data_IF_475201770762
#
_entry.id   IF_475201770762
#
_cell.length_a   1.000
_cell.length_b   1.000
_cell.length_c   1.000
_cell.angle_alpha   90.00
_cell.angle_beta   90.00
_cell.angle_gamma   90.00
#
_symmetry.space_group_name_H-M   'P 1'
#
loop_
_entity.id
_entity.type
_entity.pdbx_description
1 polymer ?
#
# COMPACT_ATOMS: atom_id res chain seq x y z
N UNK A 1 -6.79 18.68 -11.78
CA UNK A 1 -6.08 19.59 -11.88
C UNK A 1 -5.68 20.64 -11.27
N UNK A 2 -6.69 21.36 -11.20
CA UNK A 2 -7.03 23.11 -10.55
C UNK A 2 -6.51 22.73 -8.90
N UNK A 3 -7.37 22.09 -8.72
CA UNK A 3 -6.97 21.50 -7.09
C UNK A 3 -6.17 21.16 -6.55
N UNK A 4 -5.38 20.18 -7.17
CA UNK A 4 -4.31 19.43 -6.76
C UNK A 4 -3.06 20.41 -6.80
N UNK A 5 -3.18 21.60 -8.19
CA UNK A 5 -1.84 22.74 -8.15
C UNK A 5 -2.21 23.32 -6.70
N UNK A 6 -3.35 23.56 -6.55
CA UNK A 6 -3.77 24.38 -5.26
C UNK A 6 -3.43 23.94 -4.15
N UNK A 7 -3.69 22.82 -3.84
CA UNK A 7 -2.92 22.03 -2.34
C UNK A 7 -1.46 22.17 -2.59
N UNK A 8 -1.08 21.65 -3.15
CA UNK A 8 0.24 21.41 -3.56
C UNK A 8 0.84 22.99 -3.87
N UNK A 9 0.33 23.94 -4.49
CA UNK A 9 0.77 25.59 -4.16
C UNK A 9 0.74 25.55 -2.67
N UNK A 10 -0.38 25.56 -2.24
CA UNK A 10 -0.60 25.55 -0.75
C UNK A 10 0.53 25.44 0.46
N UNK A 11 0.38 23.74 0.21
CA UNK A 11 1.68 23.12 0.73
C UNK A 11 3.21 23.62 0.93
N UNK A 12 3.27 23.45 -0.67
CA UNK A 12 4.66 24.25 -1.44
C UNK A 12 4.75 25.87 -0.54
N UNK A 13 3.65 26.72 -0.55
CA UNK A 13 3.63 28.35 -0.29
C UNK A 13 3.84 28.05 1.35
N UNK A 14 3.09 27.05 2.23
CA UNK A 14 2.95 27.02 3.25
C UNK A 14 4.37 26.61 4.09
N UNK A 15 4.93 25.50 3.41
CA UNK A 15 6.40 24.73 3.80
C UNK A 15 7.77 25.74 3.06
N UNK A 16 7.37 26.85 2.40
CA UNK A 16 8.15 27.87 1.72
C UNK A 16 8.27 28.92 2.76
N UNK A 17 6.51 29.09 3.27
CA UNK A 17 6.60 30.57 4.41
C UNK A 17 6.70 30.27 5.91
N UNK A 18 6.61 28.72 5.86
CA UNK A 18 7.53 28.10 7.53
C UNK A 18 8.72 28.53 7.03
N UNK A 19 9.00 27.56 6.10
CA UNK A 19 10.84 27.97 5.96
C UNK A 19 11.25 29.16 5.95
N UNK A 20 11.05 30.39 5.31
CA UNK A 20 11.35 31.54 5.41
C UNK A 20 11.59 32.03 7.19
N UNK A 21 10.38 31.41 7.72
CA UNK A 21 9.98 32.03 9.39
C UNK A 21 11.25 31.07 10.02
N UNK A 22 11.30 29.82 9.93
CA UNK A 22 12.12 28.98 10.51
C UNK A 22 13.91 29.88 10.08
N UNK A 23 14.09 30.04 9.29
CA UNK A 23 15.40 30.88 8.87
C UNK A 23 15.65 31.92 9.92
N UNK A 24 14.42 32.94 10.84
CA UNK A 24 14.61 34.00 11.28
C UNK A 24 14.73 33.49 12.92
N UNK A 25 14.38 32.09 13.27
CA UNK A 25 14.12 31.98 14.77
C UNK A 25 15.05 30.70 14.62
N UNK A 26 16.02 29.75 14.73
CA UNK A 26 17.15 29.23 14.76
C UNK A 26 16.97 28.51 16.07
N UNK A 27 16.19 28.36 16.75
CA UNK A 27 16.06 27.70 18.28
C UNK A 27 14.76 26.55 18.09
N UNK A 28 14.05 25.98 16.90
CA UNK A 28 13.20 25.20 17.05
C UNK A 28 13.89 23.93 15.65
N UNK A 29 15.27 23.12 16.05
CA UNK A 29 15.54 22.16 15.66
C UNK A 29 14.15 21.35 15.45
N UNK A 30 13.45 20.97 15.83
CA UNK A 30 12.19 19.98 15.89
C UNK A 30 11.26 20.23 14.70
N UNK A 31 11.10 21.15 14.56
CA UNK A 31 10.08 21.59 13.09
C UNK A 31 11.05 21.62 11.95
N UNK A 32 11.88 22.10 12.19
CA UNK A 32 13.11 21.60 10.51
C UNK A 32 12.62 20.21 10.26
N UNK A 33 13.40 19.29 11.00
CA UNK A 33 13.10 18.04 10.81
C UNK A 33 11.96 17.57 10.46
N UNK A 34 10.78 18.01 11.17
CA UNK A 34 9.47 17.44 10.91
C UNK A 34 8.77 18.00 9.08
N UNK A 35 9.21 19.12 8.88
CA UNK A 35 9.29 19.42 7.50
C UNK A 35 10.32 18.62 6.65
N UNK A 36 11.41 18.50 6.52
CA UNK A 36 12.21 18.14 5.87
C UNK A 36 11.54 16.31 5.71
N UNK A 37 10.92 16.25 6.96
CA UNK A 37 10.43 14.34 6.82
C UNK A 37 8.82 14.58 5.63
N UNK A 38 7.81 15.61 5.89
CA UNK A 38 7.12 16.12 4.92
C UNK A 38 7.48 15.90 3.81
N UNK A 39 8.27 16.78 3.43
CA UNK A 39 8.82 17.28 2.04
C UNK A 39 9.50 16.22 1.55
N UNK A 40 10.47 15.17 2.15
CA UNK A 40 11.29 13.23 1.72
C UNK A 40 10.15 12.81 1.36
N UNK A 41 8.75 12.62 2.17
CA UNK A 41 7.50 11.76 1.86
C UNK A 41 7.03 12.36 0.55
N UNK A 42 6.26 13.79 0.41
CA UNK A 42 6.06 13.67 -0.98
C UNK A 42 6.76 13.61 -1.88
N UNK A 43 8.17 14.15 -2.43
CA UNK A 43 9.08 13.46 -3.18
C UNK A 43 8.77 12.34 -3.25
N UNK A 44 8.88 11.28 -2.30
CA UNK A 44 9.24 9.99 -2.75
C UNK A 44 7.90 9.24 -3.37
N UNK A 45 6.71 9.67 -2.74
CA UNK A 45 5.07 9.38 -3.42
C UNK A 45 5.18 9.88 -4.90
N UNK A 46 5.70 11.36 -5.13
CA UNK A 46 5.47 11.55 -6.63
C UNK A 46 6.69 10.72 -7.39
N UNK A 47 7.68 10.38 -7.18
CA UNK A 47 8.83 9.30 -7.79
C UNK A 47 8.00 8.38 -8.17
N UNK A 48 7.37 7.56 -6.76
CA UNK A 48 6.63 6.10 -7.33
C UNK A 48 5.59 6.35 -8.49
N UNK A 49 5.01 7.56 -8.40
CA UNK A 49 3.91 8.10 -9.48
C UNK A 49 4.19 7.80 -10.60
N UNK A 50 5.70 8.88 -10.97
CA UNK A 50 6.37 9.01 -12.05
C UNK A 50 6.91 7.68 -12.42
N UNK A 51 7.29 6.94 -11.76
CA UNK A 51 7.84 5.39 -12.17
C UNK A 51 7.14 4.44 -12.84
N UNK A 52 5.87 4.54 -11.87
CA UNK A 52 5.02 3.17 -12.55
C UNK A 52 3.76 3.98 -12.49
N UNK A 53 3.37 4.48 -13.16
CA UNK A 53 2.41 5.28 -13.94
C UNK A 53 1.38 5.62 -13.05
N UNK A 54 1.35 5.77 -12.06
CA UNK A 54 0.03 5.66 -11.01
C UNK A 54 -0.64 7.28 -10.90
N UNK A 55 -1.91 7.13 -11.13
CA UNK A 55 -1.78 8.59 -11.47
C UNK A 55 -2.08 8.98 -9.63
N UNK A 56 -1.62 10.56 -9.94
CA UNK A 56 -1.84 11.17 -8.36
C UNK A 56 -2.65 11.35 -8.02
N UNK A 57 -4.10 11.44 -8.55
CA UNK A 57 -5.65 11.54 -7.38
C UNK A 57 -6.31 10.55 -6.94
N UNK A 58 -5.26 9.06 -7.52
CA UNK A 58 -5.70 8.23 -6.73
C UNK A 58 -4.62 8.11 -5.45
N UNK A 59 -3.57 8.75 -5.58
CA UNK A 59 -2.46 8.42 -4.44
C UNK A 59 -3.06 9.62 -3.38
N UNK A 60 -4.10 10.61 -3.39
CA UNK A 60 -4.20 11.61 -2.63
C UNK A 60 -5.53 11.28 -2.35
N UNK A 61 -6.38 10.08 -3.04
CA UNK A 61 -7.51 9.82 -2.51
C UNK A 61 -7.23 8.64 -1.38
N UNK A 62 -6.00 7.71 -1.51
CA UNK A 62 -5.53 6.69 -1.07
C UNK A 62 -5.15 7.10 0.52
N UNK A 63 -4.29 8.32 0.48
CA UNK A 63 -3.91 8.83 1.78
C UNK A 63 -4.75 9.65 2.23
N UNK A 64 -5.60 10.22 1.63
CA UNK A 64 -6.63 11.08 2.37
C UNK A 64 -7.31 9.86 3.01
N UNK A 65 -7.93 8.82 2.46
CA UNK A 65 -8.51 7.48 3.00
C UNK A 65 -7.99 6.68 4.17
N UNK A 66 -6.63 6.52 4.20
CA UNK A 66 -5.70 5.72 5.24
C UNK A 66 -5.86 6.81 6.20
N UNK A 67 -5.25 8.25 5.89
CA UNK A 67 -4.99 9.21 7.45
C UNK A 67 -6.11 9.77 7.86
N UNK A 68 -7.59 8.89 7.37
CA UNK A 68 -9.03 9.15 7.93
C UNK A 68 -9.24 8.26 9.34
N UNK A 69 -8.37 7.07 9.09
CA UNK A 69 -8.54 5.71 9.76
C UNK A 69 -8.07 6.39 11.27
N UNK A 70 -6.99 7.72 11.81
CA UNK A 70 -6.89 8.05 13.15
C UNK A 70 -7.93 9.15 13.19
N UNK A 71 -8.96 9.75 12.69
CA UNK A 71 -9.98 10.83 13.40
C UNK A 71 -10.08 10.33 14.39
N UNK A 72 -10.45 9.39 15.06
CA UNK A 72 -11.07 8.86 15.98
C UNK A 72 -9.82 8.22 17.10
N UNK A 73 -9.02 8.64 16.51
CA UNK A 73 -7.37 7.89 17.28
C UNK A 73 -7.43 6.52 17.13
N UNK A 74 -6.01 5.97 17.73
CA UNK A 74 -6.12 4.28 17.52
C UNK A 74 -5.59 4.36 18.86
N UNK A 75 -6.33 3.29 19.72
CA UNK A 75 -5.65 2.21 20.66
C UNK A 75 -4.45 2.27 20.38
N UNK A 76 -3.60 1.80 21.60
CA UNK A 76 -2.13 1.68 21.79
C UNK A 76 -1.46 0.27 21.23
N UNK A 77 -2.47 -0.85 21.55
CA UNK A 77 -2.61 -2.32 20.94
C UNK A 77 -2.81 -2.27 19.73
N UNK A 78 -3.39 -1.30 19.20
CA UNK A 78 -3.65 -1.72 17.66
C UNK A 78 -2.79 -0.59 16.84
N UNK A 79 -1.92 0.21 17.25
CA UNK A 79 -0.64 0.74 17.05
C UNK A 79 0.78 -0.17 17.05
N UNK A 80 0.62 -0.85 18.38
CA UNK A 80 1.85 -1.63 18.38
C UNK A 80 1.76 -3.22 17.14
N UNK A 81 0.20 -3.50 16.96
CA UNK A 81 0.24 -4.63 16.03
C UNK A 81 0.20 -4.39 14.53
N UNK A 82 -0.78 -2.89 14.72
CA UNK A 82 -0.08 -2.31 13.00
C UNK A 82 1.55 -2.31 12.90
N UNK A 83 2.49 -1.45 14.26
CA UNK A 83 3.49 -1.48 13.61
C UNK A 83 4.62 -3.05 13.22
N UNK A 84 4.10 -4.03 13.74
CA UNK A 84 4.48 -5.43 13.42
C UNK A 84 4.10 -5.70 12.14
N UNK A 85 3.10 -5.65 12.10
CA UNK A 85 2.45 -5.97 10.48
C UNK A 85 3.14 -5.20 9.21
N UNK A 86 3.50 -3.76 9.34
CA UNK A 86 4.05 -2.79 8.26
C UNK A 86 5.70 -2.96 8.37
N UNK A 87 6.40 -3.62 9.63
CA UNK A 87 7.58 -4.11 9.20
C UNK A 87 7.70 -5.68 8.25
N UNK A 88 6.89 -6.63 8.32
CA UNK A 88 6.97 -7.83 7.98
C UNK A 88 6.54 -7.53 6.12
N UNK A 89 5.75 -6.18 5.75
CA UNK A 89 5.12 -5.67 4.20
C UNK A 89 6.63 -4.81 4.25
N UNK A 90 7.30 -4.48 4.87
CA UNK A 90 8.74 -3.65 4.62
C UNK A 90 9.68 -4.72 3.60
N UNK A 91 9.38 -5.75 4.29
CA UNK A 91 10.71 -6.93 4.20
C UNK A 91 10.23 -7.80 3.24
N UNK A 92 8.89 -8.10 2.60
CA UNK A 92 7.96 -8.36 1.48
C UNK A 92 8.42 -7.47 0.41
N UNK A 93 8.44 -6.22 0.90
CA UNK A 93 9.04 -5.56 -0.34
C UNK A 93 10.01 -5.09 -0.91
N UNK A 94 10.82 -5.57 0.18
CA UNK A 94 12.62 -5.77 -0.40
C UNK A 94 12.65 -7.06 -0.99
N UNK A 95 11.85 -8.42 -0.86
CA UNK A 95 11.76 -9.37 -1.83
C UNK A 95 11.99 -9.27 -2.68
N UNK A 96 10.54 -8.49 -2.65
CA UNK A 96 9.80 -8.78 -4.19
C UNK A 96 11.01 -7.38 -5.23
N UNK A 97 11.57 -6.57 -4.80
CA UNK A 97 12.07 -5.53 -5.46
C UNK A 97 13.74 -6.30 -5.87
N UNK A 98 14.20 -7.24 -4.99
CA UNK A 98 14.97 -8.30 -5.16
C UNK A 98 15.01 -8.97 -6.03
N UNK A 99 13.79 -9.76 -6.46
CA UNK A 99 13.34 -10.81 -7.43
C UNK A 99 13.24 -9.83 -8.61
N UNK A 100 12.50 -9.14 -8.99
CA UNK A 100 12.06 -7.85 -10.23
C UNK A 100 13.21 -7.40 -10.63
N UNK A 101 14.82 -7.08 -9.64
CA UNK A 101 16.36 -6.85 -10.13
C UNK A 101 16.45 -7.79 -10.15
N UNK A 102 16.47 -9.14 -10.22
CA UNK A 102 17.19 -10.76 -11.03
C UNK A 102 16.18 -10.33 -12.53
N UNK A 103 14.98 -10.88 -12.26
CA UNK A 103 14.44 -10.90 -13.91
C UNK A 103 14.83 -9.40 -14.81
N UNK A 104 15.20 -8.84 -14.30
CA UNK A 104 14.87 -7.70 -15.09
C UNK A 104 16.88 -7.55 -15.65
N UNK A 105 17.59 -8.82 -15.38
CA UNK A 105 18.99 -8.68 -15.25
C UNK A 105 19.52 -9.42 -16.14
N UNK A 106 18.90 -10.81 -15.32
CA UNK A 106 20.03 -12.31 -15.62
C UNK A 106 18.88 -13.31 -16.89
N UNK A 107 17.95 -12.90 -16.67
CA UNK A 107 16.35 -13.82 -17.46
C UNK A 107 16.04 -13.29 -18.85
N UNK A 108 16.56 -12.38 -19.37
CA UNK A 108 16.14 -11.68 -20.54
C UNK A 108 16.51 -12.79 -21.89
N UNK A 109 17.50 -13.78 -21.62
CA UNK A 109 17.45 -14.29 -22.61
C UNK A 109 16.53 -15.92 -22.55
N UNK A 110 15.83 -15.78 -21.60
CA UNK A 110 14.92 -17.20 -21.32
C UNK A 110 13.94 -16.53 -21.28
N UNK A 111 12.88 -16.48 -22.04
CA UNK A 111 11.40 -15.98 -22.44
C UNK A 111 10.35 -16.54 -21.42
N UNK A 112 10.43 -18.04 -21.46
CA UNK A 112 9.57 -18.65 -20.68
C UNK A 112 9.90 -18.77 -19.28
N UNK A 113 10.75 -19.01 -19.34
CA UNK A 113 11.33 -18.40 -17.45
C UNK A 113 11.23 -17.20 -16.71
N UNK A 114 11.54 -16.26 -17.69
CA UNK A 114 11.02 -14.60 -17.21
C UNK A 114 9.34 -14.92 -17.00
N UNK A 115 8.83 -14.75 -17.81
CA UNK A 115 7.30 -15.21 -17.77
C UNK A 115 6.72 -15.88 -16.33
N UNK A 116 7.18 -17.10 -16.50
CA UNK A 116 6.97 -17.83 -15.38
C UNK A 116 7.27 -17.30 -13.98
N UNK A 117 8.16 -16.54 -13.77
CA UNK A 117 9.24 -15.29 -12.69
C UNK A 117 7.75 -14.08 -12.37
N UNK A 118 7.77 -13.70 -13.18
CA UNK A 118 6.82 -12.67 -13.43
C UNK A 118 5.13 -13.08 -12.57
N UNK A 119 4.86 -13.88 -13.43
CA UNK A 119 3.65 -15.00 -12.47
C UNK A 119 3.97 -14.99 -11.29
N UNK A 120 4.70 -15.66 -10.53
CA UNK A 120 5.27 -15.84 -9.04
C UNK A 120 5.21 -14.60 -8.72
N UNK A 121 5.85 -13.38 -9.30
CA UNK A 121 6.01 -12.09 -8.84
C UNK A 121 4.81 -11.18 -8.29
N UNK A 122 3.50 -11.52 -9.16
CA UNK A 122 2.93 -11.06 -9.02
C UNK A 122 1.65 -11.76 -7.79
N UNK A 123 1.73 -12.93 -7.98
CA UNK A 123 1.28 -13.74 -6.52
C UNK A 123 1.91 -13.49 -5.20
N UNK A 124 3.13 -13.27 -5.01
CA UNK A 124 4.12 -12.58 -4.05
C UNK A 124 3.66 -10.93 -3.59
N UNK A 125 3.57 -10.26 -4.40
CA UNK A 125 2.75 -8.93 -4.19
C UNK A 125 1.54 -8.87 -3.90
N UNK A 126 0.90 -9.23 -4.90
CA UNK A 126 -0.71 -10.14 -4.23
C UNK A 126 -1.14 -10.78 -2.78
N UNK A 127 -0.71 -11.76 -2.59
CA UNK A 127 -0.72 -12.23 -1.56
C UNK A 127 0.04 -12.12 -0.64
N UNK A 128 1.13 -11.96 -0.31
CA UNK A 128 2.29 -11.46 0.16
C UNK A 128 2.50 -10.33 0.92
N UNK A 129 2.20 -8.85 0.14
CA UNK A 129 2.52 -7.54 0.33
C UNK A 129 1.46 -7.02 0.49
N UNK A 130 0.26 -7.01 -1.26
CA UNK A 130 -1.35 -6.41 -0.85
C UNK A 130 -2.07 -7.02 0.44
N UNK A 131 -1.84 -8.38 0.41
CA UNK A 131 -3.10 -8.61 1.50
C UNK A 131 -2.45 -7.94 3.00
N UNK A 132 -1.47 -7.79 3.07
CA UNK A 132 -1.36 -7.41 4.68
C UNK A 132 -1.13 -6.29 4.96
N UNK A 133 -0.82 -5.07 3.73
CA UNK A 133 -1.63 -3.83 3.83
C UNK A 133 -2.90 -4.07 4.03
N UNK A 134 -3.94 -4.20 2.89
CA UNK A 134 -5.32 -4.22 3.38
C UNK A 134 -5.32 -4.87 4.82
N UNK A 135 -5.21 -5.65 4.96
CA UNK A 135 -5.15 -6.54 6.73
C UNK A 135 -5.18 -5.20 7.56
N UNK A 136 -4.28 -4.47 7.66
CA UNK A 136 -3.61 -3.68 8.43
C UNK A 136 -4.57 -2.18 8.26
N UNK A 137 -5.26 -2.18 7.11
CA UNK A 137 -6.60 -0.99 7.25
C UNK A 137 -7.50 -1.58 7.34
N UNK A 138 -7.76 -2.48 7.42
CA UNK A 138 -9.07 -3.40 7.84
C UNK A 138 -8.85 -3.58 9.43
N UNK A 139 -8.16 -3.73 9.79
CA UNK A 139 -8.45 -3.95 11.07
C UNK A 139 -7.84 -2.30 11.77
N UNK A 140 -7.56 -1.54 11.17
CA UNK A 140 -7.54 -0.17 11.56
C UNK A 140 -9.07 0.47 11.58
N UNK A 141 -10.24 -0.02 10.62
CA UNK A 141 -11.35 0.17 10.06
C UNK A 141 -12.02 -0.88 11.44
N UNK A 142 -11.58 -1.24 12.05
CA UNK A 142 -12.43 -2.36 12.57
C UNK A 142 -12.59 -1.49 14.30
N UNK A 143 -10.98 -1.38 14.49
CA UNK A 143 -10.72 -0.81 15.93
C UNK A 143 -11.84 0.72 15.61
N UNK A 144 -12.09 1.71 14.88
CA UNK A 144 -13.12 2.77 14.29
C UNK A 144 -14.87 2.00 14.28
N UNK A 145 -15.64 1.14 15.47
CA UNK A 145 -16.71 0.12 15.32
C UNK A 145 -16.66 -0.05 14.43
N UNK A 146 -15.86 -0.89 13.03
CA UNK A 146 -16.77 -1.29 11.73
C UNK A 146 -16.24 -2.96 11.74
N UNK A 147 -17.89 -3.68 12.06
CA UNK A 147 -17.34 -5.15 11.70
C UNK A 147 -17.06 -5.61 10.61
N UNK A 148 -16.38 -6.59 10.78
CA UNK A 148 -15.88 -7.65 9.69
C UNK A 148 -16.94 -8.61 9.80
N UNK A 149 -17.47 -9.02 8.51
CA UNK A 149 -18.15 -10.34 8.69
C UNK A 149 -17.93 -11.15 7.43
N UNK A 150 -17.35 -12.44 7.96
CA UNK A 150 -16.89 -13.49 6.67
C UNK A 150 -17.91 -14.25 6.79
N UNK A 151 -18.82 -14.28 5.43
CA UNK A 151 -19.68 -14.63 4.86
C UNK A 151 -19.54 -16.39 4.45
N UNK A 152 -18.41 -16.38 4.52
CA UNK A 152 -17.61 -17.84 4.31
C UNK A 152 -17.98 -18.47 5.75
N UNK A 153 -17.66 -18.07 6.82
CA UNK A 153 -17.68 -19.17 7.85
C UNK A 153 -18.75 -18.77 9.33
N UNK A 154 -19.66 -17.49 8.49
CA UNK A 154 -20.42 -17.09 9.15
C UNK A 154 -20.99 -16.47 10.55
N UNK A 155 -19.59 -15.79 10.54
CA UNK A 155 -18.70 -14.87 11.77
C UNK A 155 -18.63 -14.11 11.62
N UNK A 156 -18.66 -12.75 12.70
CA UNK A 156 -17.78 -11.60 12.82
C UNK A 156 -16.17 -11.51 13.13
N UNK A 157 -15.67 -11.17 12.74
CA UNK A 157 -14.03 -11.23 12.81
C UNK A 157 -13.61 -9.81 13.89
N UNK A 158 -13.40 -10.02 15.22
CA UNK A 158 -12.69 -9.07 16.34
C UNK A 158 -11.25 -8.95 16.47
N UNK A 159 -10.33 -10.02 16.06
CA UNK A 159 -9.15 -9.92 16.34
C UNK A 159 -7.84 -9.76 14.89
N UNK A 160 -6.88 -9.19 14.93
CA UNK A 160 -6.18 -9.07 14.12
C UNK A 160 -5.83 -10.29 13.40
N UNK A 161 -5.52 -11.21 14.46
CA UNK A 161 -4.62 -12.98 13.79
C UNK A 161 -6.21 -13.31 13.22
N UNK A 162 -7.39 -13.54 13.24
CA UNK A 162 -8.76 -13.91 12.68
C UNK A 162 -8.42 -13.70 11.38
N UNK A 163 -8.21 -11.80 11.14
CA UNK A 163 -8.08 -11.44 10.12
C UNK A 163 -6.97 -11.99 8.91
N UNK A 164 -5.81 -12.22 9.55
CA UNK A 164 -4.84 -12.97 8.55
C UNK A 164 -5.77 -14.58 8.14
N UNK A 165 -6.28 -15.18 8.69
CA UNK A 165 -7.23 -16.72 8.34
C UNK A 165 -8.25 -16.53 7.21
N UNK A 166 -8.47 -15.01 7.12
CA UNK A 166 -9.75 -15.11 5.98
C UNK A 166 -9.29 -14.40 4.44
N UNK A 167 -10.04 -14.87 3.96
CA UNK A 167 -9.64 -14.87 1.81
C UNK A 167 -9.65 -13.45 1.78
N UNK A 168 -8.38 -12.95 0.60
CA UNK A 168 -8.09 -11.39 0.60
C UNK A 168 -9.40 -10.94 0.06
N UNK A 169 -10.28 -12.10 -1.05
CA UNK A 169 -11.90 -11.34 -1.08
C UNK A 169 -12.44 -10.92 -0.04
N UNK A 170 -13.06 -11.21 0.70
CA UNK A 170 -14.14 -10.95 1.68
C UNK A 170 -13.13 -9.44 2.52
N UNK A 171 -11.66 -9.38 2.55
CA UNK A 171 -11.07 -8.28 3.44
C UNK A 171 -11.18 -7.15 2.18
N UNK A 172 -11.10 -7.31 0.56
CA UNK A 172 -11.38 -6.17 0.05
C UNK A 172 -12.76 -5.78 -0.61
N UNK A 173 -13.95 -6.87 -0.38
CA UNK A 173 -15.29 -6.28 0.04
C UNK A 173 -15.27 -5.75 0.70
N UNK A 174 -14.84 -5.87 2.57
CA UNK A 174 -15.03 -5.25 3.45
C UNK A 174 -14.43 -3.55 3.32
N UNK A 175 -13.17 -3.45 2.50
CA UNK A 175 -12.57 -2.19 2.41
C UNK A 175 -13.14 -1.18 1.39
N UNK A 176 -14.04 -2.12 0.58
CA UNK A 176 -14.40 -1.53 -0.53
C UNK A 176 -16.08 -0.59 -0.12
N UNK A 177 -16.78 -1.91 1.02
CA UNK A 177 -17.61 -1.03 1.47
C UNK A 177 -17.26 0.48 2.22
N UNK A 178 -16.26 1.07 2.99
CA UNK A 178 -15.53 1.43 3.67
C UNK A 178 -14.79 2.87 2.37
N UNK A 179 -15.02 2.43 1.47
CA UNK A 179 -14.76 3.34 0.55
C UNK A 179 -13.53 3.68 -0.19
N UNK A 180 -12.38 2.34 0.14
CA UNK A 180 -11.05 2.07 -0.48
C UNK A 180 -10.94 1.75 -1.90
N UNK A 181 -11.64 2.49 -2.30
CA UNK A 181 -11.82 1.94 -4.06
C UNK A 181 -10.54 1.56 -4.97
N UNK A 182 -9.10 2.46 -4.46
CA UNK A 182 -8.54 2.50 -4.90
C UNK A 182 -7.29 1.17 -4.87
N UNK A 183 -7.36 0.45 -4.02
CA UNK A 183 -6.94 -0.48 -3.38
C UNK A 183 -8.07 -1.88 -4.00
N UNK A 184 -9.23 -1.76 -3.72
CA UNK A 184 -10.03 -3.07 -4.05
C UNK A 184 -10.41 -3.12 -5.30
N UNK A 185 -9.82 -1.74 -6.32
CA UNK A 185 -10.03 -2.06 -7.97
C UNK A 185 -8.78 -2.08 -8.71
N UNK A 186 -7.55 -1.88 -7.91
CA UNK A 186 -5.98 -2.30 -8.44
C UNK A 186 -5.84 -3.93 -8.68
N UNK A 187 -6.57 -4.98 -7.60
CA UNK A 187 -6.24 -6.10 -8.06
C UNK A 187 -7.28 -6.62 -8.80
N UNK A 188 -6.55 -7.39 -10.04
CA UNK A 188 -7.13 -8.35 -11.07
C UNK A 188 -7.67 -10.19 -10.44
N UNK A 189 -8.62 -9.53 -9.98
CA UNK A 189 -9.00 -11.19 -9.50
C UNK A 189 -8.77 -12.05 -10.15
N UNK A 190 -9.36 -12.15 -11.16
CA UNK A 190 -9.22 -13.41 -12.12
C UNK A 190 -7.81 -13.65 -12.41
N UNK A 191 -7.14 -12.48 -12.88
CA UNK A 191 -5.41 -13.47 -12.95
C UNK A 191 -5.38 -13.61 -11.77
N UNK A 192 -5.00 -13.47 -10.79
CA UNK A 192 -4.52 -14.29 -9.09
C UNK A 192 -5.18 -15.39 -9.24
N UNK A 193 -6.16 -15.71 -9.54
CA UNK A 193 -6.94 -16.84 -9.61
C UNK A 193 -6.63 -17.95 -10.56
N UNK A 194 -6.61 -17.21 -11.80
CA UNK A 194 -5.96 -18.34 -12.58
C UNK A 194 -4.71 -18.47 -12.61
N UNK A 195 -3.74 -17.72 -11.89
CA UNK A 195 -2.15 -18.47 -11.61
C UNK A 195 -2.19 -18.97 -10.54
N UNK A 196 -3.15 -19.04 -9.18
CA UNK A 196 -3.26 -19.94 -7.76
C UNK A 196 -3.44 -21.00 -8.09
N UNK A 197 -4.40 -21.19 -9.54
CA UNK A 197 -5.44 -22.65 -9.70
C UNK A 197 -4.10 -23.55 -11.06
N UNK A 198 -3.05 -22.26 -11.72
CA UNK A 198 -2.65 -23.29 -12.77
C UNK A 198 -3.26 -23.48 -14.15
N UNK A 199 -4.30 -22.20 -14.45
CA UNK A 199 -5.03 -22.22 -14.97
C UNK A 199 -4.37 -21.40 -16.57
N UNK A 200 -3.23 -20.91 -16.51
CA UNK A 200 -2.28 -20.38 -17.21
C UNK A 200 -1.37 -21.23 -18.05
N UNK A 201 -1.07 -20.76 -19.18
CA UNK A 201 0.12 -21.71 -19.62
C UNK A 201 1.40 -20.97 -20.41
N UNK A 202 2.47 -20.88 -20.05
CA UNK A 202 3.83 -20.24 -20.55
C UNK A 202 4.33 -21.11 -21.81
N UNK A 203 4.62 -19.81 -22.90
CA UNK A 203 4.72 -20.80 -24.43
C UNK A 203 6.35 -20.73 -24.01
N UNK A 204 7.12 -21.57 -25.33
CA UNK A 204 8.64 -21.28 -25.43
C UNK A 204 8.78 -19.70 -25.72
N UNK A 205 8.16 -19.14 -26.04
CA UNK A 205 8.29 -17.65 -26.45
C UNK A 205 7.97 -16.51 -25.18
N UNK A 206 7.58 -17.18 -24.26
CA UNK A 206 7.06 -15.85 -23.43
C UNK A 206 6.04 -16.34 -22.70
N UNK A 207 4.79 -15.79 -24.22
CA UNK A 207 3.40 -15.85 -24.12
C UNK A 207 2.96 -16.35 -23.01
N UNK A 208 1.98 -15.55 -22.38
CA UNK A 208 1.36 -16.61 -20.80
C UNK A 208 -0.48 -16.11 -22.14
N UNK A 209 -1.47 -17.57 -21.91
CA UNK A 209 -2.08 -18.49 -22.57
C UNK A 209 -3.17 -18.76 -21.41
N UNK A 210 -4.31 -17.92 -21.22
CA UNK A 210 -5.72 -18.97 -20.22
C UNK A 210 -5.53 -19.85 -20.88
N UNK A 211 -5.76 -20.94 -20.29
CA UNK A 211 -6.18 -22.13 -20.78
C UNK A 211 -7.21 -22.85 -21.35
N UNK A 212 -8.74 -22.28 -20.63
CA UNK A 212 -9.75 -21.76 -21.18
C UNK A 212 -10.08 -21.29 -22.50
N UNK A 213 -9.58 -20.17 -22.68
CA UNK A 213 -10.06 -19.20 -23.45
C UNK A 213 -9.31 -19.14 -24.42
N UNK A 214 -7.97 -19.88 -24.68
CA UNK A 214 -6.75 -19.67 -25.32
C UNK A 214 -6.23 -18.17 -25.95
N UNK A 215 -6.70 -17.22 -24.59
CA UNK A 215 -6.31 -15.88 -24.72
C UNK A 215 -5.08 -15.63 -23.90
N UNK A 216 -4.51 -14.83 -24.83
CA UNK A 216 -2.89 -14.35 -24.41
C UNK A 216 -3.39 -12.90 -23.52
N UNK A 217 -2.77 -13.25 -21.96
CA UNK A 217 -2.60 -12.60 -21.09
C UNK A 217 -1.83 -11.30 -20.89
N UNK A 218 -1.73 -10.36 -21.18
CA UNK A 218 -0.59 -8.83 -21.23
C UNK A 218 -0.50 -8.33 -19.83
N UNK A 219 0.18 -7.45 -20.02
CA UNK A 219 0.43 -6.48 -18.87
C UNK A 219 0.59 -7.19 -17.79
N UNK A 220 1.03 -8.15 -17.46
CA UNK A 220 1.36 -8.61 -15.72
C UNK A 220 2.27 -7.77 -14.88
N UNK A 221 3.42 -7.03 -15.91
CA UNK A 221 4.47 -6.06 -15.33
C UNK A 221 3.87 -5.17 -14.83
N UNK A 222 3.44 -4.37 -15.27
CA UNK A 222 3.06 -3.15 -15.11
C UNK A 222 1.29 -3.45 -14.41
N UNK A 223 0.75 -4.39 -14.24
CA UNK A 223 -0.04 -4.97 -12.99
C UNK A 223 1.02 -4.99 -11.79
N UNK A 224 2.01 -5.43 -11.74
CA UNK A 224 2.29 -5.89 -10.89
C UNK A 224 3.21 -4.72 -10.30
N UNK A 225 3.39 -3.93 -10.82
CA UNK A 225 4.01 -2.65 -10.43
C UNK A 225 3.26 -1.49 -10.13
N UNK A 226 2.01 -1.32 -10.57
CA UNK A 226 0.76 -0.73 -10.18
C UNK A 226 0.41 -1.24 -8.60
N UNK A 227 0.09 -2.20 -8.38
CA UNK A 227 -0.11 -2.75 -7.22
C UNK A 227 1.30 -2.78 -6.05
N UNK A 228 2.15 -2.77 -6.41
CA UNK A 228 3.80 -2.70 -5.87
C UNK A 228 3.70 -1.11 -5.17
N UNK A 229 3.10 -0.29 -6.02
CA UNK A 229 3.40 1.41 -5.91
C UNK A 229 2.25 1.27 -4.81
N UNK A 230 0.71 1.10 -4.69
CA UNK A 230 -0.08 1.48 -4.12
C UNK A 230 0.41 0.88 -2.83
N UNK A 231 0.71 -0.01 -2.66
CA UNK A 231 1.77 -0.83 -1.21
C UNK A 231 2.83 -0.08 -0.82
N UNK A 232 3.46 0.62 -1.43
CA UNK A 232 4.51 1.48 -1.28
C UNK A 232 4.12 2.45 -0.61
N UNK A 233 3.27 3.07 -0.80
CA UNK A 233 2.59 4.66 -0.74
C UNK A 233 1.74 4.31 0.64
N UNK A 234 0.77 3.27 0.22
CA UNK A 234 -0.21 2.85 1.47
C UNK A 234 0.92 2.63 2.92
N UNK A 235 1.97 2.41 2.96
CA UNK A 235 3.11 1.98 3.59
C UNK A 235 3.72 3.13 3.90
N UNK A 236 4.09 4.10 2.93
CA UNK A 236 4.49 5.32 3.12
C UNK A 236 3.54 6.32 4.23
N UNK A 237 2.08 6.18 4.01
CA UNK A 237 0.97 6.80 4.91
C UNK A 237 0.60 6.21 5.74
N UNK A 238 0.84 4.68 6.13
CA UNK A 238 0.95 4.12 7.48
C UNK A 238 1.85 4.14 8.80
N UNK A 239 3.26 4.40 8.03
CA UNK A 239 4.27 4.97 8.51
C UNK A 239 4.13 6.39 9.49
N UNK A 240 3.75 7.55 8.37
CA UNK A 240 3.32 8.59 9.17
C UNK A 240 2.69 8.48 9.94
N UNK A 241 1.31 8.06 9.77
CA UNK A 241 0.39 8.10 10.67
C UNK A 241 0.14 7.50 12.01
N UNK A 242 1.20 6.45 11.93
CA UNK A 242 1.62 5.49 13.31
C UNK A 242 2.62 6.33 13.95
N UNK A 243 3.84 6.63 13.29
CA UNK A 243 4.65 7.88 13.85
C UNK A 243 3.79 9.09 14.56
N UNK A 244 2.83 9.97 13.89
CA UNK A 244 2.20 11.00 14.89
C UNK A 244 1.42 10.33 15.65
N UNK A 245 0.59 9.78 15.81
CA UNK A 245 -0.26 8.90 16.94
C UNK A 245 0.71 8.45 17.91
N UNK A 246 2.04 7.77 17.67
CA UNK A 246 3.11 7.40 18.88
C UNK A 246 3.10 8.96 19.81
N UNK A 247 3.34 10.15 18.84
CA UNK A 247 3.97 11.48 19.30
C UNK A 247 2.79 12.24 20.12
N UNK A 248 1.71 12.10 19.96
CA UNK A 248 0.40 12.62 20.50
C UNK A 248 0.09 11.50 21.91
N UNK A 249 0.52 10.42 21.66
CA UNK A 249 0.14 9.15 22.82
C UNK A 249 1.38 9.31 23.94
N UNK A 250 2.59 9.79 24.04
CA UNK A 250 3.61 10.24 24.73
C UNK A 250 3.57 11.72 25.26
N UNK A 251 2.63 12.59 24.31
CA UNK A 251 2.25 13.69 25.04
C UNK A 251 1.36 14.11 26.24
N UNK A 252 0.40 13.21 25.55
CA UNK A 252 -0.71 12.94 26.84
C UNK A 252 -0.12 11.87 28.53
N UNK A 253 0.44 10.91 27.74
CA UNK A 253 1.25 10.18 29.11
C UNK A 253 2.37 11.19 30.03
N UNK A 254 2.72 12.16 29.68
CA UNK A 254 3.94 13.18 29.89
C UNK A 254 2.90 14.58 30.92
N UNK A 255 1.68 14.24 30.44
CA UNK A 255 0.90 15.46 31.11
C UNK A 255 0.11 14.79 32.52
N UNK A 256 -0.28 13.76 32.51
CA UNK A 256 -0.72 12.58 33.85
C UNK A 256 0.14 12.37 34.72
#
# INVERSE_FOLDING_TARGET
MFALNKYLTRIKNQATWRYKRLKCNARNSSLAVEMTRELFYIKRQKFLCEKYGVSFDQVEKLNSDIIGLANNGIKKNTLDLARLAVKDVQQGMMYWLSIHGLTSREVKEMPQEKSLLDLFSYLLVVEGIFSKVVQIIAFMLMENDHDVFDSIRNEFITEFEELEKIDLAVKLKFLRKHGFLVLTDSVDRKLRNDIAHLNLAVKPDGKIIDKKSGTEIKNIVEKMDHIGCLCAISLLTLNYLLDEQEKKMKLTDAKT
#
